data_IF_865964385025
#
_entry.id   IF_865964385025
#
_cell.length_a   1.000
_cell.length_b   1.000
_cell.length_c   1.000
_cell.angle_alpha   90.00
_cell.angle_beta   90.00
_cell.angle_gamma   90.00
#
_symmetry.space_group_name_H-M   'P 1'
#
loop_
_entity.id
_entity.type
_entity.pdbx_description
1 polymer ?
#
# COMPACT_ATOMS: atom_id res chain seq x y z
N UNK A 1 7.42 6.01 16.03
CA UNK A 1 6.64 5.29 15.05
C UNK A 1 5.28 6.04 14.37
N UNK A 2 5.04 6.16 13.30
CA UNK A 2 3.44 5.87 12.51
C UNK A 2 3.70 4.82 11.89
N UNK A 3 2.45 4.06 11.49
CA UNK A 3 1.63 2.96 11.33
C UNK A 3 0.26 3.65 10.10
N UNK A 4 0.34 3.35 8.35
CA UNK A 4 -0.40 3.59 8.18
C UNK A 4 -0.37 2.58 7.00
N UNK A 5 -1.30 2.84 5.77
CA UNK A 5 -1.75 1.86 4.99
C UNK A 5 -1.67 2.24 3.49
N UNK A 6 -1.09 1.56 2.88
CA UNK A 6 -0.84 2.21 1.50
C UNK A 6 -0.61 1.09 0.58
N UNK A 7 -0.83 -0.05 0.21
CA UNK A 7 -0.68 -1.20 -0.03
C UNK A 7 -0.13 -2.17 0.42
N UNK A 8 -0.04 -2.61 2.00
CA UNK A 8 0.62 -2.95 2.85
C UNK A 8 0.24 -2.31 4.05
N UNK A 9 0.06 -2.96 5.67
CA UNK A 9 0.51 -2.07 6.27
C UNK A 9 1.69 -1.77 6.55
N UNK A 10 2.26 -0.60 6.87
CA UNK A 10 3.72 0.34 6.73
C UNK A 10 4.56 0.78 7.73
N UNK A 11 5.15 0.88 8.02
CA UNK A 11 5.84 1.61 9.56
C UNK A 11 6.99 2.46 9.66
N UNK A 12 6.96 3.66 9.61
CA UNK A 12 8.04 4.75 9.41
C UNK A 12 8.25 5.20 10.86
N UNK A 13 9.33 6.18 10.94
CA UNK A 13 9.84 7.34 11.91
C UNK A 13 8.98 7.55 11.50
N UNK A 14 8.31 9.14 12.44
CA UNK A 14 7.42 9.94 12.06
C UNK A 14 8.43 11.19 11.15
N UNK A 15 9.43 11.64 11.27
CA UNK A 15 10.29 12.54 11.10
C UNK A 15 10.69 11.42 9.16
N UNK A 16 10.96 10.02 9.15
CA UNK A 16 10.96 9.45 8.15
C UNK A 16 9.98 9.92 6.88
N UNK A 17 8.74 9.41 7.48
CA UNK A 17 7.50 9.57 6.47
C UNK A 17 6.81 11.03 6.30
N UNK A 18 7.14 12.20 7.25
CA UNK A 18 7.17 13.52 6.88
C UNK A 18 8.17 13.91 5.37
N UNK A 19 9.10 13.45 5.86
CA UNK A 19 10.65 13.22 4.66
C UNK A 19 10.12 13.27 3.77
N UNK A 20 9.99 11.51 3.30
CA UNK A 20 10.01 10.79 2.05
C UNK A 20 8.58 11.32 1.08
N UNK A 21 7.71 11.94 1.95
CA UNK A 21 6.34 12.04 1.66
C UNK A 21 6.48 13.60 1.08
N UNK A 22 6.84 14.62 1.84
CA UNK A 22 7.18 15.89 1.52
C UNK A 22 5.66 16.21 2.26
N UNK A 23 5.13 16.15 3.63
CA UNK A 23 4.08 16.30 4.27
C UNK A 23 4.06 16.55 5.26
N UNK A 24 3.35 17.33 6.32
CA UNK A 24 3.01 17.64 7.43
C UNK A 24 1.82 17.02 8.58
N UNK A 25 1.81 16.71 9.22
CA UNK A 25 0.30 16.55 9.93
C UNK A 25 -0.29 17.74 10.25
N UNK A 26 -1.19 18.62 9.55
CA UNK A 26 -1.97 19.46 9.52
C UNK A 26 -2.85 19.85 10.90
N UNK A 27 -2.95 18.42 11.28
CA UNK A 27 -4.20 18.62 12.93
C UNK A 27 -3.40 17.04 13.77
N UNK A 28 -3.72 16.91 15.21
CA UNK A 28 -2.88 16.06 15.48
C UNK A 28 -4.28 15.88 16.42
N UNK A 29 -5.21 14.62 16.35
CA UNK A 29 -6.22 14.47 17.25
C UNK A 29 -5.66 13.01 18.14
N UNK A 30 -5.26 13.23 19.77
CA UNK A 30 -5.38 12.58 21.14
C UNK A 30 -6.58 11.48 20.76
N UNK A 31 -6.20 10.41 21.01
CA UNK A 31 -7.43 8.85 20.61
C UNK A 31 -7.52 8.63 22.05
N UNK A 32 -6.40 8.97 22.65
CA UNK A 32 -6.28 8.45 24.35
C UNK A 32 -4.81 7.27 23.98
N UNK A 33 -4.61 6.63 25.23
CA UNK A 33 -3.44 5.84 25.90
C UNK A 33 -4.11 4.73 26.15
N UNK A 34 -3.35 3.55 25.78
CA UNK A 34 -3.61 1.91 25.41
C UNK A 34 -2.18 1.64 26.58
N UNK A 35 -2.69 0.62 27.43
CA UNK A 35 -1.88 -0.60 27.93
C UNK A 35 -1.10 -1.78 27.49
N UNK A 36 -1.52 -1.86 26.50
CA UNK A 36 -0.72 -3.18 25.35
C UNK A 36 0.46 -2.69 24.98
N UNK A 37 1.05 -3.56 25.49
CA UNK A 37 2.46 -4.20 24.79
C UNK A 37 2.51 -3.68 23.27
N UNK A 38 3.70 -3.41 22.81
CA UNK A 38 4.08 -2.90 21.26
C UNK A 38 4.19 -4.19 20.78
N UNK A 39 4.97 -5.65 21.20
CA UNK A 39 4.78 -6.92 20.72
C UNK A 39 3.27 -7.22 20.29
N UNK A 40 2.37 -7.30 21.23
CA UNK A 40 1.12 -7.67 21.13
C UNK A 40 0.16 -6.85 20.12
N UNK A 41 0.60 -5.57 19.80
CA UNK A 41 0.23 -4.82 18.62
C UNK A 41 0.83 -5.06 17.68
N UNK A 42 1.79 -5.87 17.25
CA UNK A 42 2.63 -5.99 16.32
C UNK A 42 1.79 -7.65 16.00
N UNK A 43 1.82 -8.45 16.60
CA UNK A 43 0.98 -9.84 16.05
C UNK A 43 -0.48 -9.43 15.90
N UNK A 44 -1.17 -8.29 16.15
CA UNK A 44 -2.60 -7.85 16.08
C UNK A 44 -1.76 -7.03 14.76
N UNK A 45 -1.41 -6.56 14.07
CA UNK A 45 -1.17 -6.39 12.96
C UNK A 45 -1.21 -7.40 11.78
N UNK A 46 0.04 -8.52 12.63
CA UNK A 46 0.25 -9.44 11.49
C UNK A 46 -1.18 -10.31 11.74
N UNK A 47 -2.08 -10.27 12.57
CA UNK A 47 -3.38 -11.14 12.17
C UNK A 47 -4.18 -10.30 10.95
N UNK A 48 -4.11 -9.31 10.67
CA UNK A 48 -4.91 -8.27 9.67
C UNK A 48 -4.62 -8.24 8.67
N UNK A 49 -3.06 -7.92 8.63
CA UNK A 49 -2.43 -7.92 7.39
C UNK A 49 -3.31 -7.89 5.98
N UNK A 50 -3.66 -9.57 6.14
CA UNK A 50 -4.36 -10.15 4.78
C UNK A 50 -5.62 -9.18 4.34
N UNK A 51 -6.59 -8.43 4.86
CA UNK A 51 -6.93 -7.16 5.31
C UNK A 51 -6.66 -6.03 4.33
N UNK A 52 -5.62 -5.99 4.63
CA UNK A 52 -5.03 -4.43 4.28
C UNK A 52 -3.80 -4.75 3.44
N UNK A 53 -4.34 -5.59 2.12
CA UNK A 53 -3.38 -5.67 1.10
C UNK A 53 -3.62 -4.90 -0.39
N UNK A 54 -2.38 -4.78 -1.52
CA UNK A 54 -2.83 -3.86 -2.28
C UNK A 54 -3.85 -3.65 -3.35
N UNK A 55 -4.29 -5.32 -3.29
CA UNK A 55 -5.22 -5.88 -4.11
C UNK A 55 -6.54 -5.27 -3.63
N UNK A 56 -6.96 -5.32 -2.35
CA UNK A 56 -7.68 -4.71 -1.51
C UNK A 56 -7.94 -3.09 -1.51
N UNK A 57 -6.55 -2.78 -1.56
CA UNK A 57 -6.93 -0.84 -1.11
C UNK A 57 -7.56 -0.47 -2.23
N UNK A 58 -8.94 0.48 -1.80
CA UNK A 58 -9.57 1.53 -2.36
C UNK A 58 -9.42 3.12 -1.60
N UNK A 59 -9.51 3.85 -2.75
CA UNK A 59 -9.20 5.41 -1.92
C UNK A 59 -10.87 5.59 -1.34
N UNK A 60 -11.37 5.09 -1.58
CA UNK A 60 -13.10 5.95 -1.19
C UNK A 60 -13.24 4.66 -0.14
N UNK A 61 -13.11 3.70 0.19
CA UNK A 61 -13.93 2.81 0.65
C UNK A 61 -12.73 2.01 1.58
N UNK A 62 -11.95 1.72 1.65
CA UNK A 62 -10.95 0.81 2.00
C UNK A 62 -9.68 1.42 2.10
N UNK A 63 -9.22 2.36 2.70
CA UNK A 63 -7.94 3.39 2.57
C UNK A 63 -7.39 3.35 3.85
N UNK A 64 -6.17 3.90 3.98
CA UNK A 64 -5.45 4.49 5.48
C UNK A 64 -6.40 4.93 6.13
N UNK A 65 -7.24 5.81 6.17
CA UNK A 65 -8.68 6.15 7.39
C UNK A 65 -9.19 5.00 7.58
N UNK A 66 -9.71 4.00 7.03
CA UNK A 66 -10.43 2.84 7.58
C UNK A 66 -9.49 1.84 8.30
N UNK A 67 -8.34 2.06 7.78
CA UNK A 67 -7.13 0.92 8.73
C UNK A 67 -6.45 1.71 10.11
N UNK A 68 -6.57 3.06 10.34
CA UNK A 68 -6.67 3.99 11.09
C UNK A 68 -7.69 3.47 12.25
N UNK A 69 -8.88 3.61 11.60
CA UNK A 69 -10.22 3.24 12.42
C UNK A 69 -10.24 1.82 13.18
N UNK A 70 -10.04 0.63 12.14
CA UNK A 70 -9.36 -0.63 12.96
C UNK A 70 -8.58 -0.46 14.12
N UNK A 71 -7.75 0.18 13.72
CA UNK A 71 -6.48 -0.11 14.78
C UNK A 71 -6.84 0.93 16.35
N UNK A 72 -7.36 2.60 15.92
CA UNK A 72 -7.73 3.18 16.95
C UNK A 72 -9.10 2.53 17.57
N UNK A 73 -9.54 1.49 17.23
CA UNK A 73 -11.11 0.35 18.30
C UNK A 73 -10.22 0.07 18.96
N UNK A 74 -8.83 -1.02 18.23
CA UNK A 74 -8.38 -2.29 18.61
C UNK A 74 -7.01 -1.33 19.77
N UNK A 75 -6.75 -0.28 20.05
CA UNK A 75 -6.12 -0.41 20.53
C UNK A 75 -6.79 0.94 22.68
N UNK A 76 -7.66 1.57 21.67
CA UNK A 76 -7.99 2.68 22.48
C UNK A 76 -9.86 2.28 22.74
N UNK A 77 -10.66 1.72 22.58
CA UNK A 77 -11.40 1.36 21.97
C UNK A 77 -12.73 2.49 21.48
N UNK A 78 -11.90 3.08 20.67
CA UNK A 78 -12.55 4.31 19.75
C UNK A 78 -12.39 4.53 18.34
N UNK A 79 -13.61 4.78 17.66
CA UNK A 79 -13.57 4.86 16.29
C UNK A 79 -12.64 6.26 16.05
N UNK A 80 -11.97 6.85 14.97
CA UNK A 80 -11.82 8.36 14.76
C UNK A 80 -12.65 8.98 14.44
N UNK A 81 -12.78 10.39 14.13
CA UNK A 81 -13.60 11.20 13.71
C UNK A 81 -14.31 11.01 12.50
N UNK A 82 -16.02 10.99 12.48
CA UNK A 82 -16.41 10.57 11.32
C UNK A 82 -16.08 11.36 10.09
N UNK A 83 -16.29 12.77 10.33
CA UNK A 83 -15.69 13.54 9.23
C UNK A 83 -14.51 12.81 8.02
N UNK A 84 -13.23 12.56 9.20
CA UNK A 84 -12.26 11.88 8.54
C UNK A 84 -12.67 10.55 7.21
N UNK A 85 -13.32 9.98 8.19
CA UNK A 85 -13.78 8.66 6.96
C UNK A 85 -14.91 9.14 5.87
N UNK A 86 -15.51 9.99 6.59
CA UNK A 86 -16.58 10.60 5.39
C UNK A 86 -15.88 11.52 4.38
N UNK A 87 -14.18 12.29 4.29
CA UNK A 87 -13.53 12.43 3.56
C UNK A 87 -14.23 12.19 1.97
N UNK A 88 -13.23 11.01 1.69
CA UNK A 88 -13.84 10.62 0.09
C UNK A 88 -15.39 10.41 -0.03
N UNK A 89 -15.97 10.75 0.39
CA UNK A 89 -17.96 11.23 0.26
C UNK A 89 -18.04 12.18 -0.15
N UNK A 90 -17.26 13.05 0.50
CA UNK A 90 -17.72 14.87 0.50
C UNK A 90 -16.80 14.90 -0.60
N UNK A 91 -15.94 14.61 -1.21
CA UNK A 91 -15.00 15.07 -2.76
C UNK A 91 -16.08 14.59 -3.64
N UNK A 92 -16.03 13.40 -3.43
CA UNK A 92 -17.44 12.88 -4.69
C UNK A 92 -18.37 13.28 -4.57
N UNK A 93 -19.20 13.83 -3.76
CA UNK A 93 -20.61 14.73 -3.67
C UNK A 93 -20.27 15.92 -4.84
N UNK A 94 -19.43 16.03 -5.16
CA UNK A 94 -18.83 17.18 -6.83
C UNK A 94 -18.51 15.93 -7.91
N UNK A 95 -18.89 16.78 -8.80
CA UNK A 95 -18.66 15.53 -10.30
C UNK A 95 -17.05 15.95 -10.81
N UNK A 96 -16.54 17.38 -10.32
CA UNK A 96 -15.22 17.17 -10.15
C UNK A 96 -14.57 16.13 -8.90
N UNK A 97 -14.68 16.43 -7.93
CA UNK A 97 -14.15 15.93 -6.96
C UNK A 97 -13.96 14.52 -7.26
N UNK A 98 -14.86 13.87 -7.97
CA UNK A 98 -15.79 12.21 -8.56
C UNK A 98 -14.37 11.88 -9.56
N UNK A 99 -14.27 12.39 -10.55
CA UNK A 99 -13.04 12.07 -11.69
C UNK A 99 -11.90 12.44 -11.12
N UNK A 100 -11.59 13.43 -10.07
CA UNK A 100 -10.18 13.80 -9.06
C UNK A 100 -10.21 11.92 -8.47
N UNK A 101 -11.16 11.74 -7.85
CA UNK A 101 -10.89 10.53 -7.08
C UNK A 101 -10.69 9.20 -8.05
N UNK A 102 -11.68 9.01 -9.12
CA UNK A 102 -11.43 8.18 -10.38
C UNK A 102 -10.31 7.61 -11.00
N UNK A 103 -9.36 9.05 -10.99
CA UNK A 103 -7.73 9.21 -11.69
C UNK A 103 -7.31 9.08 -10.57
N UNK A 104 -7.08 9.03 -9.73
CA UNK A 104 -5.95 8.81 -8.51
C UNK A 104 -6.07 7.88 -7.78
N UNK A 105 -7.36 7.12 -7.72
CA UNK A 105 -7.17 5.74 -7.78
C UNK A 105 -6.51 4.67 -8.40
N UNK A 106 -6.79 4.99 -9.81
CA UNK A 106 -6.26 3.94 -11.48
C UNK A 106 -4.79 4.54 -10.90
N UNK A 107 -4.36 5.57 -10.62
CA UNK A 107 -2.75 5.78 -10.54
C UNK A 107 -2.22 4.62 -9.07
N UNK A 108 -2.66 4.34 -8.62
CA UNK A 108 -2.60 4.00 -6.70
C UNK A 108 -2.12 2.31 -7.24
N UNK A 109 -2.55 1.77 -8.49
CA UNK A 109 -1.62 0.45 -8.84
C UNK A 109 -0.27 0.22 -9.56
N UNK A 110 0.41 1.82 -9.10
CA UNK A 110 1.45 2.26 -9.81
C UNK A 110 2.71 2.29 -8.94
N UNK A 111 2.05 2.98 -7.52
CA UNK A 111 3.34 3.92 -6.93
C UNK A 111 3.22 3.43 -5.41
N UNK A 112 2.74 2.48 -5.32
CA UNK A 112 2.90 2.05 -3.69
C UNK A 112 4.51 1.26 -3.25
N UNK A 113 5.12 1.97 -2.61
CA UNK A 113 6.50 1.68 -2.31
C UNK A 113 7.01 0.19 -1.65
N UNK A 114 8.02 -0.36 -2.76
CA UNK A 114 8.16 -1.82 -2.47
C UNK A 114 7.43 -2.54 -3.46
N UNK A 115 7.14 -2.47 -4.70
CA UNK A 115 6.09 -3.25 -5.72
C UNK A 115 6.93 -2.71 -6.91
N UNK A 116 8.13 -3.60 -6.82
CA UNK A 116 8.73 -3.53 -8.18
C UNK A 116 7.62 -4.53 -9.47
N UNK A 117 7.27 -3.87 -10.06
CA UNK A 117 6.31 -5.19 -11.20
C UNK A 117 7.28 -5.73 -12.32
N UNK A 118 7.82 -6.76 -11.92
CA UNK A 118 8.85 -7.61 -12.41
C UNK A 118 8.42 -8.84 -12.77
N UNK A 119 7.10 -8.93 -13.12
CA UNK A 119 6.56 -9.81 -14.28
C UNK A 119 6.55 -9.32 -16.31
N UNK A 120 7.51 -9.40 -16.21
CA UNK A 120 7.93 -9.62 -18.10
C UNK A 120 7.79 -10.57 -18.32
N UNK A 121 6.49 -11.40 -18.82
CA UNK A 121 6.29 -11.89 -19.81
C UNK A 121 6.72 -13.76 -20.29
N UNK A 122 6.14 -14.32 -20.02
CA UNK A 122 6.23 -15.67 -20.20
C UNK A 122 5.21 -16.37 -21.26
N UNK A 123 4.72 -16.00 -22.47
CA UNK A 123 3.99 -16.31 -23.18
C UNK A 123 4.97 -16.54 -24.96
N UNK A 124 5.55 -17.52 -25.27
CA UNK A 124 5.14 -18.33 -26.74
C UNK A 124 6.10 -18.90 -26.91
N UNK A 125 5.65 -20.30 -26.33
CA UNK A 125 5.80 -21.37 -27.00
C UNK A 125 5.16 -21.94 -28.32
N UNK A 126 5.37 -21.41 -29.49
CA UNK A 126 5.34 -22.74 -30.73
C UNK A 126 5.45 -21.75 -31.81
N UNK A 127 6.53 -22.35 -32.44
CA UNK A 127 6.87 -22.89 -33.69
C UNK A 127 7.90 -23.39 -34.03
N UNK A 128 8.05 -24.60 -33.81
CA UNK A 128 8.68 -25.34 -35.10
C UNK A 128 9.09 -25.43 -36.21
N UNK A 129 10.27 -25.40 -36.77
CA UNK A 129 10.28 -25.47 -38.20
C UNK A 129 12.02 -25.20 -38.43
N UNK A 130 12.91 -26.06 -38.39
CA UNK A 130 13.84 -26.86 -39.81
C UNK A 130 14.97 -25.86 -39.96
N UNK A 131 16.21 -26.14 -39.75
CA UNK A 131 17.52 -26.28 -40.90
C UNK A 131 18.67 -25.75 -39.64
N UNK A 132 19.51 -26.11 -39.35
CA UNK A 132 21.09 -27.02 -39.88
C UNK A 132 21.91 -25.98 -39.69
N UNK A 133 23.15 -26.05 -39.54
CA UNK A 133 24.25 -25.31 -39.79
C UNK A 133 25.20 -24.24 -38.81
N UNK A 134 26.07 -24.25 -38.62
CA UNK A 134 27.21 -25.21 -37.87
C UNK A 134 28.38 -24.70 -37.54
N UNK A 135 29.06 -25.11 -36.86
CA UNK A 135 30.58 -24.96 -36.41
C UNK A 135 30.85 -24.33 -35.77
N UNK A 136 32.10 -24.55 -34.28
CA UNK A 136 33.18 -24.19 -33.91
C UNK A 136 33.41 -23.57 -32.55
N UNK A 137 33.60 -24.20 -31.37
CA UNK A 137 35.17 -23.76 -30.74
C UNK A 137 34.85 -22.81 -29.58
N UNK A 138 34.27 -23.72 -28.31
CA UNK A 138 35.52 -23.16 -27.76
C UNK A 138 36.03 -21.73 -27.14
N UNK A 139 35.98 -21.47 -25.67
CA UNK A 139 36.71 -21.41 -24.80
C UNK A 139 36.42 -20.98 -23.19
N UNK A 140 36.60 -21.59 -22.20
CA UNK A 140 36.21 -21.73 -20.72
C UNK A 140 37.33 -20.40 -20.53
N UNK A 141 36.54 -19.59 -19.69
CA UNK A 141 37.14 -19.67 -18.26
C UNK A 141 37.18 -18.47 -16.83
N UNK A 142 37.04 -19.00 -15.93
CA UNK A 142 36.08 -18.10 -14.60
C UNK A 142 37.31 -17.71 -14.40
N UNK A 143 37.11 -15.94 -14.05
CA UNK A 143 38.02 -15.57 -12.74
C UNK A 143 36.61 -14.57 -12.29
#
# INVERSE_FOLDING_TARGET
MEYFYGGGILCLEQQEFETFYNIKPVDIIDMGTTELLQTHFHEYLNGIQKNFTVDKYNIVNWNCNNFTNEVCNFLVGKNIPQYILNTPYEVMSTSKGKLILDMMQSYQSSIAPGFDNNQNNATNQQNNQSIQNNIASQDNTFI
#
